data_IF_951258757209
#
_entry.id   IF_951258757209
#
_cell.length_a   1.000
_cell.length_b   1.000
_cell.length_c   1.000
_cell.angle_alpha   90.00
_cell.angle_beta   90.00
_cell.angle_gamma   90.00
#
_symmetry.space_group_name_H-M   'P 1'
#
loop_
_entity.id
_entity.type
_entity.pdbx_description
1 polymer ?
#
# COMPACT_ATOMS: atom_id res chain seq x y z
N UNK A 1 -79.75 49.24 37.49
CA UNK A 1 -78.10 48.88 37.73
C UNK A 1 -77.66 48.08 37.96
N UNK A 2 -76.78 46.98 37.02
CA UNK A 2 -75.98 46.35 37.30
C UNK A 2 -75.11 46.47 35.80
N UNK A 3 -73.61 46.32 36.15
CA UNK A 3 -72.73 45.94 35.05
C UNK A 3 -72.36 45.09 34.15
N UNK A 4 -71.59 45.81 33.35
CA UNK A 4 -70.92 45.07 32.24
C UNK A 4 -70.42 46.13 31.11
N UNK A 5 -69.38 46.73 30.70
CA UNK A 5 -68.05 46.64 30.63
C UNK A 5 -67.79 45.04 29.59
N UNK A 6 -67.50 45.41 28.38
CA UNK A 6 -65.76 44.85 27.43
C UNK A 6 -65.91 45.04 26.07
N UNK A 7 -65.34 46.06 25.48
CA UNK A 7 -64.03 45.10 24.64
C UNK A 7 -64.40 44.52 24.03
N UNK A 8 -64.56 45.41 22.06
CA UNK A 8 -64.26 44.58 20.89
C UNK A 8 -62.78 45.20 20.35
N UNK A 9 -62.14 43.84 20.57
CA UNK A 9 -60.82 44.43 20.08
C UNK A 9 -60.36 43.18 19.04
N UNK A 10 -60.53 43.16 17.75
CA UNK A 10 -59.63 43.04 16.57
C UNK A 10 -59.58 41.57 16.53
N UNK A 11 -60.47 40.57 15.19
CA UNK A 11 -59.82 39.47 14.97
C UNK A 11 -59.00 39.73 13.58
N UNK A 12 -57.86 39.80 12.88
CA UNK A 12 -57.47 39.52 11.36
C UNK A 12 -56.14 38.33 11.58
N UNK A 13 -57.31 37.37 10.90
CA UNK A 13 -56.41 36.42 10.95
C UNK A 13 -55.66 36.11 9.76
N UNK A 14 -53.93 35.98 10.25
CA UNK A 14 -53.36 36.42 8.86
C UNK A 14 -52.77 34.48 8.95
N UNK A 15 -53.07 33.63 8.61
CA UNK A 15 -52.22 32.19 7.95
C UNK A 15 -51.53 32.18 6.54
N UNK A 16 -50.70 32.81 6.02
CA UNK A 16 -50.32 32.82 4.94
C UNK A 16 -49.00 32.83 4.43
N UNK A 17 -47.67 32.04 5.05
CA UNK A 17 -46.55 32.64 5.53
C UNK A 17 -45.56 32.02 5.99
N UNK A 18 -45.81 30.66 5.84
CA UNK A 18 -44.94 29.59 6.74
C UNK A 18 -45.22 28.14 5.44
N UNK A 19 -45.07 28.52 4.59
CA UNK A 19 -45.08 27.22 3.53
C UNK A 19 -43.93 27.04 2.26
N UNK A 20 -43.04 28.44 2.63
CA UNK A 20 -41.90 28.39 1.55
C UNK A 20 -40.12 28.09 2.32
N UNK A 21 -40.51 27.42 2.89
CA UNK A 21 -38.87 27.12 4.04
C UNK A 21 -38.39 25.52 4.00
N UNK A 22 -39.32 24.59 2.70
CA UNK A 22 -38.73 23.56 3.19
C UNK A 22 -37.77 23.32 1.88
N UNK A 23 -37.81 23.78 0.92
CA UNK A 23 -37.05 23.72 -0.60
C UNK A 23 -35.70 23.88 -0.63
N UNK A 24 -34.77 23.81 0.84
CA UNK A 24 -33.80 23.55 0.42
C UNK A 24 -32.56 22.59 0.67
N UNK A 25 -33.07 21.40 1.37
CA UNK A 25 -32.08 20.32 1.41
C UNK A 25 -32.50 19.04 0.53
N UNK A 26 -32.56 19.40 -0.82
CA UNK A 26 -32.00 18.33 -1.60
C UNK A 26 -30.88 18.70 -2.44
N UNK A 27 -30.31 19.85 -2.11
CA UNK A 27 -29.38 20.10 -2.98
C UNK A 27 -27.74 19.30 -2.09
N UNK A 28 -28.15 19.29 -1.06
CA UNK A 28 -26.73 18.80 -0.30
C UNK A 28 -26.53 17.12 -0.62
N UNK A 29 -27.56 16.63 -0.74
CA UNK A 29 -27.27 14.44 -1.57
C UNK A 29 -26.66 14.74 -2.72
N UNK A 30 -26.97 15.66 -3.78
CA UNK A 30 -26.31 15.65 -4.96
C UNK A 30 -24.78 15.80 -5.15
N UNK A 31 -24.25 16.74 -4.15
CA UNK A 31 -22.65 16.78 -4.10
C UNK A 31 -21.91 15.43 -3.43
N UNK A 32 -22.59 14.90 -2.78
CA UNK A 32 -21.53 13.96 -2.07
C UNK A 32 -21.42 12.98 -2.91
N UNK A 33 -22.42 12.10 -3.45
CA UNK A 33 -22.30 11.08 -4.58
C UNK A 33 -20.96 11.39 -6.25
N UNK A 34 -21.32 12.81 -6.41
CA UNK A 34 -20.16 12.96 -7.29
C UNK A 34 -18.78 13.61 -6.73
N UNK A 35 -18.66 13.82 -5.54
CA UNK A 35 -17.46 14.16 -4.67
C UNK A 35 -16.59 12.97 -4.56
N UNK A 36 -17.32 11.51 -4.60
CA UNK A 36 -16.09 10.28 -4.95
C UNK A 36 -15.54 10.42 -6.06
N UNK A 37 -15.96 10.77 -7.38
CA UNK A 37 -15.59 10.77 -8.43
C UNK A 37 -13.91 11.75 -8.77
N UNK A 38 -14.27 13.12 -7.93
CA UNK A 38 -13.46 13.88 -7.70
C UNK A 38 -12.18 13.43 -7.00
N UNK A 39 -12.79 12.82 -5.48
CA UNK A 39 -11.56 12.44 -4.63
C UNK A 39 -11.21 10.96 -5.18
N UNK A 40 -11.36 10.47 -6.22
CA UNK A 40 -11.01 9.18 -7.22
C UNK A 40 -9.65 9.82 -7.98
N UNK A 41 -9.98 10.62 -8.66
CA UNK A 41 -9.22 12.22 -9.57
C UNK A 41 -8.17 12.60 -8.50
N UNK A 42 -8.36 12.76 -7.52
CA UNK A 42 -7.00 13.70 -6.40
C UNK A 42 -6.29 12.31 -5.77
N UNK A 43 -6.78 11.36 -5.70
CA UNK A 43 -6.20 10.55 -4.82
C UNK A 43 -5.52 9.37 -5.82
N UNK A 44 -6.04 9.56 -7.09
CA UNK A 44 -4.66 8.66 -8.12
C UNK A 44 -3.54 10.02 -8.66
N UNK A 45 -3.46 11.11 -8.44
CA UNK A 45 -2.53 12.11 -7.72
C UNK A 45 -1.53 11.92 -6.99
N UNK A 46 -2.37 11.65 -5.91
CA UNK A 46 -1.48 11.48 -4.12
C UNK A 46 -0.90 9.77 -4.23
N UNK A 47 -2.06 8.93 -4.39
CA UNK A 47 -1.45 7.56 -4.65
C UNK A 47 -0.01 6.93 -5.35
N UNK A 48 -0.27 7.54 -6.81
CA UNK A 48 0.69 6.98 -7.54
C UNK A 48 1.31 7.56 -7.75
N UNK A 49 2.23 9.06 -7.66
CA UNK A 49 2.92 9.76 -8.04
C UNK A 49 4.10 10.54 -6.89
N UNK A 50 3.19 10.55 -5.66
CA UNK A 50 4.00 10.97 -4.03
C UNK A 50 3.01 12.34 -4.37
N UNK A 51 3.41 13.19 -2.63
CA UNK A 51 3.42 14.39 -2.23
C UNK A 51 3.60 15.04 -3.05
N UNK A 52 4.87 15.68 -3.40
CA UNK A 52 5.12 16.35 -4.04
C UNK A 52 4.49 16.73 -5.73
N UNK A 53 4.36 15.42 -6.50
CA UNK A 53 2.89 15.81 -7.28
C UNK A 53 1.80 16.63 -7.17
N UNK A 54 1.20 16.18 -6.01
CA UNK A 54 -0.03 16.52 -5.68
C UNK A 54 0.52 18.19 -5.41
N UNK A 55 1.49 18.51 -4.69
CA UNK A 55 1.49 19.98 -4.30
C UNK A 55 1.93 20.46 -5.31
N UNK A 56 3.16 20.37 -6.38
CA UNK A 56 3.37 20.52 -7.84
C UNK A 56 1.77 21.15 -8.71
N UNK A 57 0.95 19.96 -8.40
CA UNK A 57 -0.15 20.08 -9.47
C UNK A 57 -0.98 21.10 -8.98
N UNK A 58 -1.34 21.04 -7.24
CA UNK A 58 -2.62 22.20 -6.96
C UNK A 58 -1.85 23.36 -6.95
N UNK A 59 -0.66 23.67 -6.70
CA UNK A 59 0.08 24.91 -7.05
C UNK A 59 -0.35 25.64 -8.40
N UNK A 60 0.21 24.51 -9.25
CA UNK A 60 0.38 25.36 -10.80
C UNK A 60 -1.43 25.22 -11.46
N UNK A 61 -2.15 24.84 -10.59
CA UNK A 61 -3.96 24.89 -11.12
C UNK A 61 -4.31 26.16 -10.05
N UNK A 62 -3.86 26.49 -8.56
CA UNK A 62 -5.16 27.18 -8.28
C UNK A 62 -3.88 28.56 -7.93
N UNK A 63 -2.56 28.93 -8.06
CA UNK A 63 -1.91 29.50 -7.23
C UNK A 63 -1.17 30.42 -8.20
N UNK A 64 -1.64 30.52 -9.71
CA UNK A 64 -1.01 31.12 -10.99
C UNK A 64 -1.55 32.71 -11.01
N UNK A 65 -2.63 32.92 -10.46
CA UNK A 65 -3.18 33.64 -10.54
C UNK A 65 -3.59 34.79 -9.07
N UNK A 66 -3.76 36.21 -8.78
CA UNK A 66 -3.94 36.80 -7.93
C UNK A 66 -5.27 36.43 -7.14
N UNK A 67 -4.89 35.84 -6.16
CA UNK A 67 -5.76 35.08 -5.09
C UNK A 67 -6.69 36.05 -4.65
N UNK A 68 -6.42 37.47 -4.61
CA UNK A 68 -6.85 38.45 -3.75
C UNK A 68 -8.06 39.50 -4.74
N UNK A 69 -8.14 39.20 -5.92
CA UNK A 69 -8.70 39.31 -7.37
C UNK A 69 -10.00 38.60 -7.41
N UNK A 70 -9.77 37.33 -7.10
CA UNK A 70 -10.54 35.78 -7.48
C UNK A 70 -11.81 35.39 -6.31
N UNK A 71 -13.04 35.54 -7.48
CA UNK A 71 -14.40 35.57 -6.46
C UNK A 71 -14.14 34.38 -5.57
N UNK A 72 -15.17 34.70 -5.13
CA UNK A 72 -15.45 33.34 -3.88
C UNK A 72 -15.62 31.89 -3.86
N UNK A 73 -16.50 31.72 -5.03
CA UNK A 73 -16.70 30.77 -5.62
C UNK A 73 -15.15 29.65 -6.00
N UNK A 74 -14.20 30.30 -6.70
CA UNK A 74 -13.07 30.12 -6.99
C UNK A 74 -12.09 30.03 -5.66
N UNK A 75 -12.23 30.95 -5.22
CA UNK A 75 -11.64 30.46 -3.54
C UNK A 75 -11.70 29.01 -2.16
N UNK A 76 -13.46 28.69 -2.88
CA UNK A 76 -14.05 27.88 -2.40
C UNK A 76 -13.66 26.56 -2.99
N UNK A 77 -13.81 26.93 -4.41
CA UNK A 77 -12.90 25.45 -4.98
C UNK A 77 -11.54 25.32 -4.38
N UNK A 78 -10.77 26.15 -4.75
CA UNK A 78 -9.29 25.90 -4.47
C UNK A 78 -8.57 25.70 -3.20
N UNK A 79 -9.74 26.24 -2.32
CA UNK A 79 -9.09 25.10 -0.43
C UNK A 79 -10.41 24.06 -0.49
N UNK A 80 -11.01 24.03 -1.02
CA UNK A 80 -11.52 22.31 -0.93
C UNK A 80 -10.47 21.57 -1.78
N UNK A 81 -10.19 22.05 -2.75
CA UNK A 81 -9.00 20.40 -3.67
C UNK A 81 -7.90 20.57 -3.32
N UNK A 82 -7.32 21.74 -2.68
CA UNK A 82 -6.26 21.50 -1.54
C UNK A 82 -5.62 20.73 -0.78
N UNK A 83 -6.93 21.08 0.40
CA UNK A 83 -7.12 20.45 1.45
C UNK A 83 -8.54 19.46 1.64
N UNK A 84 -9.01 18.95 0.87
CA UNK A 84 -9.38 17.29 0.46
C UNK A 84 -10.70 17.55 1.09
N UNK A 85 -11.39 18.47 1.63
CA UNK A 85 -12.59 18.46 2.28
C UNK A 85 -12.40 18.04 3.68
N UNK A 86 -11.49 17.43 4.49
CA UNK A 86 -11.79 17.45 5.17
C UNK A 86 -11.43 18.20 6.92
N UNK A 87 -11.76 19.38 6.33
CA UNK A 87 -11.55 20.46 7.47
C UNK A 87 -11.85 22.13 7.31
N UNK A 88 -12.70 22.09 6.05
CA UNK A 88 -12.79 23.84 5.52
C UNK A 88 -14.18 23.85 5.56
N UNK A 89 -15.39 23.14 6.33
CA UNK A 89 -16.77 23.19 6.26
C UNK A 89 -16.93 24.97 7.11
N UNK A 90 -16.58 24.62 8.05
CA UNK A 90 -16.81 25.81 9.06
C UNK A 90 -15.62 27.42 9.01
N UNK A 91 -14.68 27.25 7.89
CA UNK A 91 -14.09 28.57 7.34
C UNK A 91 -14.53 29.67 6.77
N UNK A 92 -14.85 30.65 7.08
CA UNK A 92 -15.47 31.78 6.06
C UNK A 92 -14.37 31.56 5.16
N UNK A 93 -14.88 32.71 4.16
CA UNK A 93 -13.88 32.78 2.99
C UNK A 93 -13.23 33.41 2.73
N UNK A 94 -12.69 34.22 3.74
CA UNK A 94 -11.40 35.26 4.43
C UNK A 94 -10.72 34.29 5.22
N UNK A 95 -10.79 33.33 5.28
CA UNK A 95 -9.98 32.67 6.29
C UNK A 95 -9.84 31.18 5.37
N UNK A 96 -10.61 31.06 4.52
CA UNK A 96 -10.21 30.02 3.23
C UNK A 96 -8.96 30.56 2.22
N UNK A 97 -9.21 31.97 2.01
CA UNK A 97 -8.28 33.05 1.17
C UNK A 97 -7.47 32.91 1.77
N UNK A 98 -6.84 33.22 2.89
CA UNK A 98 -5.85 32.89 3.66
C UNK A 98 -5.00 32.00 3.28
N UNK A 99 -5.84 30.71 4.10
CA UNK A 99 -5.37 29.49 4.23
C UNK A 99 -4.54 29.20 2.43
N UNK A 100 -5.40 29.32 1.49
CA UNK A 100 -4.84 29.26 0.37
C UNK A 100 -3.85 29.82 -0.34
N UNK A 101 -3.71 31.20 0.24
CA UNK A 101 -2.80 32.37 -0.30
C UNK A 101 -1.49 31.25 0.92
N UNK A 102 -1.26 31.17 1.94
CA UNK A 102 -0.55 30.43 2.65
C UNK A 102 0.16 29.07 2.00
N UNK A 103 -0.69 28.14 1.59
CA UNK A 103 0.07 27.43 0.94
C UNK A 103 0.46 27.42 -0.46
N UNK A 104 0.38 28.30 -0.93
CA UNK A 104 0.49 28.94 -2.11
C UNK A 104 2.07 29.86 -2.28
N UNK A 105 2.20 30.59 -0.69
CA UNK A 105 3.56 30.92 -0.68
C UNK A 105 4.36 29.97 -0.16
N UNK A 106 4.18 28.99 0.73
CA UNK A 106 5.28 27.66 0.72
C UNK A 106 5.88 27.14 0.26
N UNK A 107 4.95 26.63 -1.28
CA UNK A 107 5.00 25.69 -2.51
C UNK A 107 5.52 26.57 -3.40
N UNK A 108 5.85 27.60 -3.54
CA UNK A 108 6.02 28.63 -4.64
C UNK A 108 7.39 27.83 -5.26
N UNK A 109 8.29 28.21 -4.22
CA UNK A 109 9.73 27.44 -5.16
C UNK A 109 9.95 26.19 -5.55
N UNK A 110 9.34 25.07 -4.73
CA UNK A 110 9.26 23.57 -5.12
C UNK A 110 8.55 23.62 -6.43
N UNK A 111 7.16 24.37 -6.66
CA UNK A 111 6.04 24.00 -7.59
C UNK A 111 6.68 24.30 -9.29
N UNK A 112 7.53 25.36 -9.17
CA UNK A 112 8.25 26.67 -9.84
C UNK A 112 9.23 25.57 -10.53
N UNK A 113 10.08 25.31 -9.49
CA UNK A 113 11.46 24.38 -10.14
C UNK A 113 11.14 22.68 -10.00
N UNK A 114 9.42 22.27 -10.42
CA UNK A 114 8.93 20.94 -10.30
C UNK A 114 7.78 21.22 -11.70
N UNK A 115 7.87 21.99 -12.79
CA UNK A 115 6.73 22.58 -13.34
C UNK A 115 6.31 21.13 -14.27
N UNK A 116 7.33 20.26 -14.61
CA UNK A 116 6.78 19.13 -15.29
C UNK A 116 6.48 18.28 -14.55
N UNK A 117 6.03 17.46 -12.77
CA UNK A 117 5.30 17.24 -11.94
C UNK A 117 4.27 17.55 -11.97
N UNK A 118 3.90 18.93 -12.40
CA UNK A 118 2.83 19.88 -12.40
C UNK A 118 1.98 19.23 -13.69
N UNK A 119 2.65 19.17 -14.69
CA UNK A 119 2.17 18.89 -16.06
C UNK A 119 1.84 17.07 -16.46
N UNK A 120 2.49 16.83 -15.56
CA UNK A 120 2.24 14.83 -15.40
C UNK A 120 0.87 14.76 -14.32
N UNK A 121 0.96 15.29 -12.79
CA UNK A 121 -0.47 15.34 -12.61
C UNK A 121 -1.54 16.38 -13.25
N UNK A 122 -1.47 16.85 -14.66
CA UNK A 122 -2.67 17.75 -15.11
C UNK A 122 -3.10 16.75 -15.87
N UNK A 123 -1.99 15.80 -16.49
CA UNK A 123 -2.56 14.96 -17.55
C UNK A 123 -3.52 13.56 -16.46
N UNK A 124 -3.15 13.22 -15.32
CA UNK A 124 -3.68 12.14 -14.76
C UNK A 124 -5.15 12.82 -14.19
N UNK A 125 -5.08 14.12 -13.66
CA UNK A 125 -6.66 14.55 -13.45
C UNK A 125 -7.84 15.33 -13.57
N UNK A 126 -7.25 15.94 -14.93
CA UNK A 126 -7.85 16.45 -15.87
C UNK A 126 -9.18 15.21 -16.49
N UNK A 127 -8.94 13.75 -16.75
CA UNK A 127 -9.94 13.23 -16.91
C UNK A 127 -10.82 12.87 -15.62
N UNK A 128 -10.64 12.76 -14.13
CA UNK A 128 -11.19 13.04 -13.35
C UNK A 128 -12.26 14.21 -12.96
N UNK A 129 -11.53 15.44 -13.33
CA UNK A 129 -12.49 16.48 -12.88
C UNK A 129 -13.50 16.75 -14.22
N UNK A 130 -13.40 15.92 -15.75
CA UNK A 130 -14.37 16.08 -16.67
C UNK A 130 -15.54 14.94 -16.18
N UNK A 131 -15.04 13.85 -15.57
CA UNK A 131 -16.13 12.78 -14.60
C UNK A 131 -17.02 13.73 -13.94
N UNK A 132 -16.38 14.55 -12.69
CA UNK A 132 -17.15 15.20 -11.69
C UNK A 132 -18.02 16.12 -12.17
N UNK A 133 -17.19 16.73 -13.33
CA UNK A 133 -18.61 18.17 -14.23
C UNK A 133 -19.40 17.28 -14.98
N UNK A 134 -19.39 15.72 -15.53
CA UNK A 134 -20.39 15.14 -15.97
C UNK A 134 -21.14 14.41 -15.08
N UNK A 135 -20.81 13.87 -14.35
CA UNK A 135 -21.35 13.46 -13.12
C UNK A 135 -22.39 14.71 -12.65
N UNK A 136 -22.00 16.13 -12.13
CA UNK A 136 -22.64 17.26 -12.17
C UNK A 136 -23.72 17.52 -12.82
N UNK A 137 -23.71 17.13 -14.37
CA UNK A 137 -24.47 17.79 -15.34
C UNK A 137 -25.44 16.22 -15.54
N UNK A 138 -25.28 15.36 -15.04
CA UNK A 138 -26.21 14.41 -15.15
C UNK A 138 -27.26 14.29 -13.66
N UNK A 139 -26.49 14.47 -12.91
CA UNK A 139 -27.47 14.89 -11.49
C UNK A 139 -27.87 16.06 -11.67
N UNK A 140 -28.42 17.08 -12.20
CA UNK A 140 -29.35 18.20 -12.36
C UNK A 140 -29.96 17.98 -13.53
N UNK A 141 -30.31 15.96 -14.46
CA UNK A 141 -31.26 15.87 -15.08
C UNK A 141 -32.12 14.35 -14.17
N UNK A 142 -31.89 15.27 -12.85
CA UNK A 142 -32.54 14.01 -11.94
C UNK A 142 -31.50 12.22 -11.96
N UNK A 143 -30.76 12.56 -12.64
CA UNK A 143 -30.26 11.27 -12.81
C UNK A 143 -28.13 11.18 -11.74
N UNK A 144 -28.45 10.00 -10.86
CA UNK A 144 -27.50 10.44 -9.64
C UNK A 144 -26.99 8.79 -10.46
N UNK A 145 -25.59 9.01 -10.07
CA UNK A 145 -24.88 8.26 -10.20
C UNK A 145 -23.50 8.09 -9.19
N UNK A 146 -23.49 6.98 -8.42
CA UNK A 146 -22.36 6.82 -7.48
C UNK A 146 -21.21 6.06 -7.66
N UNK A 147 -19.82 6.05 -7.63
CA UNK A 147 -18.80 5.20 -7.58
C UNK A 147 -18.46 5.07 -6.83
N UNK A 148 -18.13 3.43 -6.42
CA UNK A 148 -17.25 3.11 -4.83
C UNK A 148 -16.60 2.43 -5.63
N UNK A 149 -15.03 2.56 -5.47
CA UNK A 149 -13.80 1.94 -5.68
C UNK A 149 -13.41 1.12 -4.45
N UNK A 150 -12.77 -0.13 -4.34
CA UNK A 150 -12.59 -0.66 -3.71
C UNK A 150 -10.96 -1.64 -4.23
N UNK A 151 -10.75 -2.13 -2.99
CA UNK A 151 -9.34 -3.15 -3.21
C UNK A 151 -8.25 -2.25 -3.21
N UNK A 152 -7.07 -2.61 -3.70
CA UNK A 152 -5.83 -2.10 -3.94
C UNK A 152 -5.53 -1.30 -5.48
N UNK A 153 -5.57 -0.37 -5.47
CA UNK A 153 -5.56 0.12 -6.47
C UNK A 153 -6.36 0.18 -7.61
N UNK A 154 -7.56 0.28 -7.33
CA UNK A 154 -8.93 0.39 -7.77
C UNK A 154 -9.26 -0.89 -8.63
N UNK A 155 -9.08 -2.03 -7.89
CA UNK A 155 -9.23 -3.74 -8.41
C UNK A 155 -10.43 -3.81 -8.43
N UNK A 156 -11.61 -3.25 -7.70
CA UNK A 156 -12.53 -3.27 -7.92
C UNK A 156 -13.51 -1.68 -8.10
N UNK A 157 -14.25 -1.49 -8.74
CA UNK A 157 -14.99 -0.52 -8.70
C UNK A 157 -16.62 -0.90 -9.59
N UNK A 158 -17.58 -0.25 -8.47
CA UNK A 158 -19.22 -0.19 -8.74
C UNK A 158 -19.46 1.30 -8.55
N UNK A 159 -20.38 1.30 -9.55
CA UNK A 159 -21.38 1.91 -10.61
C UNK A 159 -22.94 1.97 -10.08
N UNK A 160 -23.68 2.80 -9.26
CA UNK A 160 -24.78 2.27 -9.16
C UNK A 160 -25.44 3.90 -9.69
N UNK A 161 -26.70 3.56 -11.07
CA UNK A 161 -27.02 4.36 -11.65
C UNK A 161 -28.46 4.47 -10.82
N UNK A 162 -28.87 5.92 -10.37
CA UNK A 162 -30.50 5.92 -10.55
C UNK A 162 -30.61 7.24 -10.78
N UNK A 163 -31.82 7.05 -11.21
CA UNK A 163 -32.82 7.87 -11.30
C UNK A 163 -34.39 7.77 -10.79
N UNK A 164 -34.47 9.12 -10.58
CA UNK A 164 -36.05 9.29 -10.39
C UNK A 164 -37.01 10.27 -11.09
N UNK A 165 -35.96 10.18 -12.71
CA UNK A 165 -36.86 11.04 -13.47
C UNK A 165 -37.64 9.76 -14.31
N UNK A 166 -38.92 10.38 -14.78
CA UNK A 166 -39.52 9.77 -15.67
C UNK A 166 -39.49 10.02 -16.62
N UNK A 167 -38.70 10.85 -17.23
CA UNK A 167 -38.09 10.75 -18.73
C UNK A 167 -37.49 9.93 -19.36
N UNK A 168 -37.21 10.01 -20.81
CA UNK A 168 -36.74 8.97 -21.88
C UNK A 168 -35.45 8.71 -22.36
N UNK A 169 -34.54 8.55 -20.49
CA UNK A 169 -33.18 8.62 -20.65
C UNK A 169 -33.37 7.41 -20.83
N UNK A 170 -31.94 6.18 -21.95
CA UNK A 170 -32.04 5.28 -22.04
C UNK A 170 -30.32 5.00 -21.44
N UNK A 171 -29.87 3.63 -20.85
CA UNK A 171 -28.88 3.25 -20.71
C UNK A 171 -28.46 2.44 -22.25
N UNK A 172 -27.55 3.12 -22.65
CA UNK A 172 -26.36 2.64 -24.24
C UNK A 172 -25.63 1.62 -24.32
N UNK A 173 -25.72 1.29 -22.83
CA UNK A 173 -24.30 0.23 -22.56
C UNK A 173 -22.88 0.98 -22.04
N UNK A 174 -21.75 -0.12 -21.77
CA UNK A 174 -20.72 0.28 -21.06
C UNK A 174 -19.39 0.48 -22.18
N UNK A 175 -18.71 1.17 -22.32
CA UNK A 175 -17.54 1.32 -22.88
C UNK A 175 -16.26 0.98 -22.18
N UNK A 176 -15.87 0.25 -21.89
CA UNK A 176 -14.36 -0.30 -21.42
C UNK A 176 -13.18 -0.86 -21.78
N UNK A 177 -11.96 -0.41 -21.32
CA UNK A 177 -10.73 -1.10 -21.51
C UNK A 177 -9.57 -1.01 -19.81
N UNK A 178 -9.08 -2.85 -20.03
CA UNK A 178 -8.66 -2.80 -18.58
C UNK A 178 -9.18 -3.38 -17.42
N UNK A 179 -11.09 -3.16 -17.88
CA UNK A 179 -11.59 -4.02 -16.76
C UNK A 179 -12.55 -5.00 -17.72
N UNK A 180 -13.47 -6.19 -16.31
CA UNK A 180 -14.21 -6.47 -17.08
C UNK A 180 -15.50 -6.68 -16.16
N UNK A 181 -16.53 -6.17 -16.91
CA UNK A 181 -17.84 -5.56 -16.54
C UNK A 181 -18.51 -6.38 -16.44
N UNK A 182 -19.95 -6.08 -14.70
CA UNK A 182 -21.00 -7.21 -15.12
C UNK A 182 -21.99 -5.89 -14.77
N UNK A 183 -22.90 -5.74 -15.87
CA UNK A 183 -24.05 -4.97 -15.77
C UNK A 183 -25.16 -5.77 -15.53
N UNK A 184 -25.86 -5.52 -14.28
CA UNK A 184 -26.93 -5.64 -13.75
C UNK A 184 -28.58 -4.40 -13.77
N UNK A 185 -29.28 -4.98 -14.24
CA UNK A 185 -30.18 -3.88 -14.00
C UNK A 185 -31.28 -4.59 -12.88
N UNK A 186 -31.85 -3.80 -12.14
CA UNK A 186 -33.01 -4.41 -10.74
C UNK A 186 -34.03 -3.12 -11.21
N UNK A 187 -35.18 -3.64 -11.34
CA UNK A 187 -36.06 -3.18 -10.94
C UNK A 187 -37.13 -3.83 -10.26
N UNK A 188 -37.92 -3.29 -9.97
CA UNK A 188 -38.98 -4.36 -8.55
C UNK A 188 -39.67 -5.41 -9.13
N UNK A 189 -38.94 -6.56 -9.01
CA UNK A 189 -38.98 -7.81 -9.31
C UNK A 189 -39.15 -8.49 -10.88
N UNK A 190 -37.78 -7.32 -11.73
CA UNK A 190 -37.76 -7.81 -12.87
C UNK A 190 -36.29 -7.69 -13.20
N UNK A 191 -35.36 -8.37 -13.83
CA UNK A 191 -34.11 -8.73 -14.38
C UNK A 191 -34.33 -8.34 -15.75
N UNK A 192 -33.90 -7.10 -16.44
CA UNK A 192 -34.06 -6.31 -16.89
C UNK A 192 -32.68 -6.52 -18.42
N UNK A 193 -32.51 -6.83 -19.42
CA UNK A 193 -31.59 -7.42 -20.09
C UNK A 193 -31.06 -5.48 -20.45
N UNK A 194 -29.77 -5.62 -19.91
CA UNK A 194 -28.61 -4.27 -20.56
C UNK A 194 -29.27 -4.59 -22.25
N UNK A 195 -28.83 -5.26 -22.98
CA UNK A 195 -28.61 -4.96 -24.19
C UNK A 195 -30.27 -4.48 -24.92
N UNK A 196 -31.42 -4.22 -24.40
CA UNK A 196 -31.97 -3.77 -25.01
C UNK A 196 -32.25 -2.31 -24.91
N UNK A 197 -30.85 -1.26 -24.18
CA UNK A 197 -31.28 -0.36 -24.31
C UNK A 197 -31.68 -0.10 -23.38
N UNK A 198 -32.73 -0.68 -22.38
CA UNK A 198 -33.02 -0.12 -21.23
C UNK A 198 -33.42 1.32 -20.84
N UNK A 199 -34.83 2.17 -20.43
CA UNK A 199 -34.91 2.94 -19.86
C UNK A 199 -34.91 3.17 -18.65
N UNK A 200 -34.28 4.08 -18.11
CA UNK A 200 -33.66 4.46 -16.90
C UNK A 200 -34.85 5.08 -15.79
N UNK A 201 -36.02 4.52 -15.59
CA UNK A 201 -36.96 5.00 -14.74
C UNK A 201 -37.31 3.69 -13.72
N UNK A 202 -36.86 4.74 -12.36
CA UNK A 202 -37.46 4.36 -11.09
C UNK A 202 -36.13 2.70 -11.33
N UNK A 203 -34.92 2.95 -11.74
CA UNK A 203 -34.27 1.47 -12.27
C UNK A 203 -33.11 1.84 -11.54
N UNK A 204 -32.25 0.80 -10.70
CA UNK A 204 -31.35 0.93 -9.94
C UNK A 204 -30.17 -0.30 -11.23
N UNK A 205 -29.72 0.90 -11.94
CA UNK A 205 -28.25 0.11 -12.72
C UNK A 205 -26.78 0.10 -12.36
N UNK A 206 -26.70 -1.59 -11.77
CA UNK A 206 -25.59 -1.87 -10.84
C UNK A 206 -24.52 -2.16 -12.06
N UNK A 207 -23.46 -1.79 -11.79
CA UNK A 207 -22.18 -1.83 -12.91
C UNK A 207 -20.88 -2.33 -12.07
N UNK A 208 -20.92 -3.82 -11.95
CA UNK A 208 -19.48 -4.47 -11.45
C UNK A 208 -18.32 -4.25 -12.09
N UNK A 209 -17.36 -3.88 -12.35
CA UNK A 209 -16.24 -3.76 -12.88
C UNK A 209 -14.94 -4.11 -12.07
N UNK A 210 -14.50 -5.44 -12.53
CA UNK A 210 -12.85 -5.65 -12.18
C UNK A 210 -11.73 -5.42 -12.98
N UNK A 211 -10.79 -4.99 -12.27
CA UNK A 211 -9.92 -4.63 -13.34
C UNK A 211 -9.22 -5.85 -13.99
N UNK A 212 -8.24 -5.89 -14.85
CA UNK A 212 -7.55 -6.52 -15.35
C UNK A 212 -6.48 -6.88 -14.33
N UNK A 213 -6.03 -8.28 -14.12
CA UNK A 213 -4.99 -8.49 -13.11
C UNK A 213 -3.78 -8.07 -13.58
N UNK A 214 -2.73 -7.17 -12.62
CA UNK A 214 -1.22 -6.74 -13.43
C UNK A 214 -0.08 -7.78 -13.65
N UNK A 215 0.25 -6.87 -14.76
CA UNK A 215 1.35 -7.66 -15.20
C UNK A 215 2.40 -7.88 -14.00
N UNK A 216 2.54 -8.74 -13.64
CA UNK A 216 3.91 -9.33 -12.48
C UNK A 216 5.55 -9.75 -13.41
N UNK A 217 6.01 -9.02 -12.90
CA UNK A 217 7.80 -9.17 -13.47
C UNK A 217 8.39 -8.94 -12.21
N UNK A 218 9.51 -10.00 -12.28
CA UNK A 218 10.42 -9.98 -11.25
C UNK A 218 11.77 -9.74 -11.73
N UNK A 219 12.58 -8.83 -11.54
CA UNK A 219 14.49 -8.40 -12.06
C UNK A 219 15.02 -8.09 -11.05
N UNK A 220 15.91 -9.00 -10.95
CA UNK A 220 16.93 -9.40 -10.13
C UNK A 220 16.49 -8.73 -8.40
N UNK A 221 15.78 -9.91 -8.25
CA UNK A 221 14.64 -9.86 -6.67
C UNK A 221 13.84 -8.40 -6.54
N UNK A 222 13.91 -7.70 -7.46
CA UNK A 222 12.67 -6.76 -7.25
C UNK A 222 11.47 -6.99 -8.09
N UNK A 223 10.43 -7.43 -7.29
CA UNK A 223 9.18 -7.84 -7.92
C UNK A 223 8.53 -6.37 -8.33
N UNK A 224 8.01 -6.44 -9.64
CA UNK A 224 7.00 -5.07 -9.72
C UNK A 224 5.96 -5.67 -10.67
N UNK A 225 4.88 -4.95 -9.81
CA UNK A 225 3.48 -5.18 -10.22
C UNK A 225 3.44 -3.70 -11.52
N UNK A 226 2.47 -4.17 -12.54
CA UNK A 226 2.10 -3.48 -13.47
C UNK A 226 0.46 -3.21 -14.46
N UNK A 227 -0.42 -2.05 -13.75
CA UNK A 227 -1.73 -1.94 -14.39
C UNK A 227 -1.76 -1.47 -15.48
N UNK A 228 -1.77 -2.12 -16.28
CA UNK A 228 -2.13 -1.03 -17.95
C UNK A 228 -2.95 0.52 -17.37
N UNK A 229 -3.14 1.09 -17.79
CA UNK A 229 -4.08 2.44 -18.17
C UNK A 229 -5.62 1.86 -18.54
N UNK A 230 -6.59 2.22 -17.60
CA UNK A 230 -7.46 1.56 -18.21
C UNK A 230 -8.85 3.19 -17.94
N UNK A 231 -9.85 2.61 -18.58
CA UNK A 231 -11.16 3.55 -18.39
C UNK A 231 -12.43 2.72 -18.43
N UNK A 232 -13.50 3.22 -17.58
CA UNK A 232 -15.01 2.71 -18.10
C UNK A 232 -15.62 3.99 -18.44
N UNK A 233 -16.55 3.70 -18.91
CA UNK A 233 -17.41 5.16 -19.66
C UNK A 233 -19.10 4.62 -19.56
N UNK A 234 -20.00 4.95 -19.09
CA UNK A 234 -21.46 4.77 -18.48
C UNK A 234 -22.08 5.78 -19.85
N UNK A 235 -22.51 4.98 -21.21
CA UNK A 235 -23.15 5.84 -22.26
C UNK A 235 -25.10 5.46 -21.92
N UNK A 236 -25.28 6.85 -21.93
CA UNK A 236 -26.76 7.33 -21.57
C UNK A 236 -27.28 7.74 -22.11
N UNK A 237 -28.56 7.82 -23.49
CA UNK A 237 -29.11 8.82 -24.85
C UNK A 237 -29.00 10.40 -23.88
N UNK A 238 -28.58 10.92 -22.78
CA UNK A 238 -28.47 12.09 -22.17
C UNK A 238 -26.62 12.10 -21.88
N UNK A 239 -26.05 12.59 -21.24
CA UNK A 239 -24.51 12.62 -20.90
C UNK A 239 -24.12 11.03 -20.59
N UNK A 240 -22.79 11.06 -21.49
CA UNK A 240 -21.89 10.16 -21.02
C UNK A 240 -20.84 10.40 -19.81
N UNK A 241 -20.79 9.76 -18.52
CA UNK A 241 -19.78 9.48 -17.70
C UNK A 241 -18.74 8.69 -17.90
N UNK A 242 -17.88 9.07 -18.68
CA UNK A 242 -16.20 8.48 -18.28
C UNK A 242 -15.59 8.67 -17.12
N UNK A 243 -14.81 7.34 -16.97
CA UNK A 243 -13.96 7.67 -15.78
C UNK A 243 -12.58 6.73 -16.40
N UNK A 244 -11.44 7.31 -15.84
CA UNK A 244 -9.85 6.87 -16.30
C UNK A 244 -9.36 6.79 -15.10
N UNK A 245 -8.71 5.24 -14.96
CA UNK A 245 -7.64 4.91 -14.00
C UNK A 245 -6.43 5.01 -14.82
N UNK A 246 -5.54 5.29 -14.04
CA UNK A 246 -3.68 5.45 -14.62
C UNK A 246 -3.57 4.32 -14.68
N UNK A 247 -2.00 4.48 -15.33
CA UNK A 247 -1.19 3.46 -15.29
C UNK A 247 -0.46 3.29 -13.49
N UNK A 248 -0.27 1.76 -13.28
CA UNK A 248 -0.16 1.37 -11.74
C UNK A 248 0.89 0.88 -12.06
N UNK A 249 2.23 1.12 -11.22
CA UNK A 249 3.46 1.00 -11.15
C UNK A 249 3.67 0.40 -9.48
N UNK A 250 3.70 -0.79 -9.37
CA UNK A 250 4.50 -1.14 -7.60
C UNK A 250 6.02 -1.73 -7.76
N UNK A 251 6.58 -1.48 -7.06
CA UNK A 251 8.13 -2.38 -6.98
C UNK A 251 8.05 -2.73 -5.41
N UNK A 252 8.03 -3.72 -5.20
CA UNK A 252 8.06 -4.53 -4.00
C UNK A 252 9.56 -5.78 -3.90
N UNK A 253 10.01 -5.50 -2.65
CA UNK A 253 11.21 -6.61 -2.91
C UNK A 253 10.77 -7.93 -2.43
N UNK A 254 11.36 -9.02 -3.92
CA UNK A 254 10.68 -10.30 -3.23
C UNK A 254 11.46 -10.92 -2.27
N UNK A 255 12.85 -10.24 -1.88
CA UNK A 255 13.85 -10.59 -0.96
C UNK A 255 14.30 -9.24 -0.34
N UNK A 256 13.77 -9.20 1.06
CA UNK A 256 14.45 -7.79 1.58
C UNK A 256 15.43 -7.32 1.67
N UNK A 257 15.86 -6.07 1.64
CA UNK A 257 17.32 -5.75 1.38
C UNK A 257 18.26 -5.87 3.14
N UNK A 258 19.26 -6.59 3.09
CA UNK A 258 19.92 -6.53 3.66
C UNK A 258 19.89 -8.70 4.45
N UNK A 259 18.92 -9.45 3.36
CA UNK A 259 18.92 -10.62 3.29
C UNK A 259 20.59 -11.16 2.51
N UNK A 260 20.53 -12.75 3.02
CA UNK A 260 21.85 -13.23 2.75
C UNK A 260 21.36 -14.22 2.54
N UNK A 261 21.53 -14.77 0.74
CA UNK A 261 21.20 -15.92 0.14
C UNK A 261 22.81 -16.80 -0.26
N UNK A 262 22.56 -18.27 -0.66
CA UNK A 262 23.66 -19.28 -0.95
C UNK A 262 23.35 -19.59 -2.61
N UNK A 263 24.53 -18.99 -3.40
CA UNK A 263 24.29 -19.40 -4.43
C UNK A 263 25.29 -20.10 -5.10
N UNK A 264 24.88 -21.27 -5.89
CA UNK A 264 25.65 -21.77 -6.77
C UNK A 264 26.95 -21.75 -7.58
N UNK A 265 26.35 -20.37 -8.32
CA UNK A 265 27.32 -19.15 -8.91
C UNK A 265 28.49 -18.88 -8.38
N UNK A 266 29.64 -18.27 -9.15
CA UNK A 266 30.90 -17.82 -9.07
C UNK A 266 30.98 -16.53 -8.15
N UNK A 267 29.66 -15.43 -8.95
CA UNK A 267 29.29 -14.46 -8.62
C UNK A 267 27.79 -14.13 -8.04
N UNK A 268 27.70 -13.08 -7.46
CA UNK A 268 26.43 -12.59 -6.99
C UNK A 268 25.55 -12.01 -8.26
N UNK A 269 24.38 -11.89 -8.38
CA UNK A 269 23.66 -11.59 -9.07
C UNK A 269 23.39 -10.23 -9.26
N UNK A 270 22.90 -9.45 -10.17
CA UNK A 270 22.84 -7.93 -10.10
C UNK A 270 21.75 -7.94 -8.77
N UNK A 271 22.02 -6.66 -8.48
CA UNK A 271 21.43 -6.18 -6.93
C UNK A 271 22.05 -6.93 -5.65
N UNK A 272 23.19 -7.89 -6.11
CA UNK A 272 23.43 -8.27 -4.65
C UNK A 272 25.65 -7.94 -4.80
N UNK A 273 25.72 -8.19 -3.53
CA UNK A 273 27.01 -7.71 -2.85
C UNK A 273 27.79 -9.40 -2.08
N UNK A 274 28.62 -9.54 -2.61
CA UNK A 274 29.61 -10.68 -1.99
C UNK A 274 29.12 -10.26 -0.34
N UNK A 275 28.72 -11.15 0.43
CA UNK A 275 28.92 -11.48 1.44
C UNK A 275 30.14 -12.21 2.01
N UNK A 276 31.26 -11.08 2.88
CA UNK A 276 32.81 -11.95 2.78
C UNK A 276 32.54 -12.23 4.51
N UNK A 277 32.06 -12.02 5.08
CA UNK A 277 31.52 -12.85 6.26
C UNK A 277 31.72 -14.23 6.16
N UNK A 278 30.76 -14.78 5.38
CA UNK A 278 30.68 -15.83 5.18
C UNK A 278 31.91 -16.64 4.59
N UNK A 279 32.89 -15.87 3.97
CA UNK A 279 34.27 -16.59 3.61
C UNK A 279 35.08 -17.55 4.22
N UNK A 280 34.81 -18.96 3.61
CA UNK A 280 35.60 -19.96 4.91
C UNK A 280 35.00 -20.27 5.84
N UNK A 281 33.69 -19.94 5.90
CA UNK A 281 33.08 -20.32 7.19
C UNK A 281 31.51 -21.02 7.30
N UNK A 282 31.13 -21.71 8.32
CA UNK A 282 29.96 -22.35 8.04
C UNK A 282 28.94 -21.59 8.87
N UNK A 283 27.93 -21.18 8.10
CA UNK A 283 26.72 -19.69 9.02
C UNK A 283 26.16 -21.25 9.82
N UNK A 284 25.96 -20.66 11.51
CA UNK A 284 25.43 -20.60 12.31
C UNK A 284 24.40 -19.95 12.84
N UNK A 285 23.17 -20.62 12.87
CA UNK A 285 21.68 -19.88 13.84
C UNK A 285 22.06 -19.13 15.21
N UNK A 286 21.98 -17.82 14.99
CA UNK A 286 21.96 -16.87 15.55
C UNK A 286 20.73 -17.22 17.41
N UNK A 287 21.41 -16.88 18.39
CA UNK A 287 21.25 -17.37 19.68
C UNK A 287 21.50 -16.40 20.58
N UNK A 288 20.94 -15.88 21.67
CA UNK A 288 21.56 -15.24 23.13
C UNK A 288 22.60 -15.47 23.39
N UNK A 289 23.30 -16.86 23.47
CA UNK A 289 24.94 -17.17 23.35
C UNK A 289 25.60 -17.07 22.49
N UNK A 290 24.62 -16.94 20.88
CA UNK A 290 25.74 -16.51 19.72
C UNK A 290 24.99 -15.37 18.86
N UNK A 291 25.14 -13.94 19.69
CA UNK A 291 24.56 -12.91 19.33
C UNK A 291 24.95 -13.02 17.42
N UNK A 292 23.87 -12.33 16.43
CA UNK A 292 24.50 -12.04 15.56
C UNK A 292 25.76 -11.51 14.87
N UNK A 293 26.36 -12.21 14.02
CA UNK A 293 27.97 -11.71 13.84
C UNK A 293 28.81 -11.68 15.08
N UNK A 294 28.46 -12.68 16.03
CA UNK A 294 28.98 -13.61 16.79
C UNK A 294 29.96 -14.54 16.04
N UNK A 295 31.73 -14.11 15.69
CA UNK A 295 32.60 -15.60 14.95
C UNK A 295 33.53 -15.93 16.22
N UNK A 296 33.59 -17.09 15.68
CA UNK A 296 34.63 -18.41 16.18
C UNK A 296 34.99 -19.42 15.89
N UNK A 297 35.30 -20.22 16.24
CA UNK A 297 35.70 -21.53 15.79
C UNK A 297 37.63 -21.51 15.26
N UNK A 298 37.66 -22.34 14.80
CA UNK A 298 39.39 -22.96 14.39
C UNK A 298 39.65 -24.09 13.29
N UNK A 299 40.46 -24.03 12.17
CA UNK A 299 40.33 -24.98 11.15
C UNK A 299 41.32 -26.11 11.29
N UNK A 300 41.93 -26.08 12.79
CA UNK A 300 42.88 -26.88 13.22
C UNK A 300 42.23 -27.42 14.97
N UNK A 301 42.73 -28.87 14.67
CA UNK A 301 42.91 -29.63 16.24
C UNK A 301 44.23 -29.26 16.34
N UNK A 302 43.74 -28.40 17.64
CA UNK A 302 45.61 -28.56 18.62
C UNK A 302 46.29 -29.73 18.64
N UNK A 303 47.83 -29.64 18.46
CA UNK A 303 48.41 -30.51 18.49
C UNK A 303 49.13 -30.65 19.83
N UNK A 304 48.83 -29.76 20.71
CA UNK A 304 49.31 -29.87 21.81
C UNK A 304 48.04 -30.29 23.04
N UNK A 305 48.27 -30.94 23.55
CA UNK A 305 47.16 -31.43 24.59
C UNK A 305 47.79 -32.72 25.16
N UNK A 306 48.09 -32.51 26.65
CA UNK A 306 48.79 -32.65 28.03
C UNK A 306 47.45 -33.34 27.91
N UNK A 307 47.13 -34.78 27.83
CA UNK A 307 46.06 -35.37 28.46
C UNK A 307 46.77 -36.83 29.48
N UNK A 308 46.20 -37.21 30.39
CA UNK A 308 46.62 -38.23 30.88
C UNK A 308 45.86 -39.40 30.34
N UNK A 309 46.59 -40.60 30.02
CA UNK A 309 45.91 -41.51 30.05
C UNK A 309 45.52 -42.36 31.54
N UNK A 310 44.59 -42.13 32.62
CA UNK A 310 44.51 -43.18 33.71
C UNK A 310 44.09 -44.60 33.21
N UNK A 311 45.71 -45.30 32.96
CA UNK A 311 45.13 -46.76 33.69
C UNK A 311 44.73 -46.95 34.64
N UNK A 312 43.35 -46.49 34.89
CA UNK A 312 42.84 -47.60 36.50
C UNK A 312 43.21 -48.85 36.11
N UNK A 313 44.72 -48.75 36.82
CA UNK A 313 45.45 -49.85 37.09
C UNK A 313 44.29 -50.48 37.80
N UNK A 314 43.87 -51.92 37.78
CA UNK A 314 42.83 -52.83 38.42
C UNK A 314 43.92 -52.02 39.82
N UNK A 315 43.02 -51.78 40.72
CA UNK A 315 43.10 -51.81 42.51
C UNK A 315 43.06 -53.01 42.72
N UNK A 316 43.98 -54.05 42.37
CA UNK A 316 43.98 -55.40 42.87
C UNK A 316 44.22 -55.34 44.50
N UNK A 317 42.21 -55.11 45.11
CA UNK A 317 41.76 -55.48 46.49
C UNK A 317 42.30 -56.19 46.64
N UNK A 318 42.91 -56.96 47.90
CA UNK A 318 43.67 -57.56 48.24
C UNK A 318 44.14 -58.86 47.30
N UNK A 319 45.01 -58.67 46.97
CA UNK A 319 46.03 -59.83 46.52
C UNK A 319 46.19 -59.76 47.95
N UNK A 320 46.41 -61.05 48.64
CA UNK A 320 46.94 -61.60 50.04
C UNK A 320 48.13 -62.25 49.65
N UNK A 321 49.12 -61.38 50.72
CA UNK A 321 50.74 -62.26 50.72
C UNK A 321 51.25 -63.46 50.76
N UNK A 322 50.26 -64.47 50.75
CA UNK A 322 50.84 -65.86 51.64
C UNK A 322 50.93 -66.66 50.36
N UNK A 323 52.38 -66.77 50.07
CA UNK A 323 52.81 -68.76 49.85
C UNK A 323 53.10 -68.74 48.22
N UNK A 324 54.77 -68.39 47.85
CA UNK A 324 55.44 -68.82 47.22
C UNK A 324 56.73 -68.56 47.52
N UNK A 325 57.46 -69.56 47.83
CA UNK A 325 58.42 -69.42 48.02
C UNK A 325 59.43 -69.59 46.23
N UNK A 326 59.79 -68.00 45.70
CA UNK A 326 60.32 -68.93 44.68
C UNK A 326 62.06 -68.62 44.87
N UNK A 327 62.46 -69.36 44.57
CA UNK A 327 63.84 -69.81 44.21
C UNK A 327 64.62 -68.43 43.11
N UNK A 328 66.09 -68.22 44.23
CA UNK A 328 66.61 -67.31 43.41
C UNK A 328 67.30 -66.94 42.10
N UNK A 329 66.46 -67.23 40.93
CA UNK A 329 66.99 -67.64 39.90
C UNK A 329 65.42 -67.61 38.58
N UNK A 330 64.61 -66.70 39.08
CA UNK A 330 63.67 -66.37 37.61
C UNK A 330 63.09 -65.06 38.26
N UNK A 331 64.05 -63.49 38.36
CA UNK A 331 63.66 -62.52 37.68
C UNK A 331 63.10 -61.71 36.89
N UNK A 332 62.18 -62.47 37.06
CA UNK A 332 61.13 -61.86 36.21
C UNK A 332 60.81 -60.29 36.98
N UNK A 333 61.81 -59.20 36.13
CA UNK A 333 61.31 -58.09 36.00
C UNK A 333 60.02 -57.67 34.95
N UNK A 334 58.52 -57.64 35.60
CA UNK A 334 57.59 -57.12 35.16
C UNK A 334 57.91 -55.82 35.15
N UNK A 335 57.98 -54.83 34.23
CA UNK A 335 58.10 -53.62 33.85
C UNK A 335 56.56 -52.91 33.55
N UNK A 336 55.84 -52.67 34.36
CA UNK A 336 54.77 -52.07 33.77
C UNK A 336 54.81 -50.73 33.34
N UNK A 337 56.08 -50.59 32.28
CA UNK A 337 55.31 -49.30 31.52
C UNK A 337 54.51 -49.29 30.79
N UNK A 338 53.46 -48.61 31.09
CA UNK A 338 52.78 -47.70 30.06
C UNK A 338 53.29 -46.55 29.80
N UNK A 339 53.96 -46.14 28.47
CA UNK A 339 54.82 -45.74 27.97
C UNK A 339 53.30 -44.55 27.60
N UNK A 340 53.05 -43.20 28.78
CA UNK A 340 51.65 -42.60 28.57
C UNK A 340 52.19 -40.78 28.53
N UNK A 341 54.26 -41.34 27.76
CA UNK A 341 54.92 -40.28 27.46
C UNK A 341 55.30 -40.35 25.52
N UNK A 342 54.21 -40.96 24.82
CA UNK A 342 54.06 -40.87 23.00
C UNK A 342 53.93 -39.42 23.10
N UNK A 343 54.46 -38.31 23.11
CA UNK A 343 54.00 -37.21 22.26
C UNK A 343 53.66 -37.48 20.90
N UNK A 344 52.01 -37.89 20.77
CA UNK A 344 51.26 -38.12 19.33
C UNK A 344 50.23 -37.29 19.57
N UNK A 345 50.55 -36.60 17.73
CA UNK A 345 49.51 -35.65 17.48
C UNK A 345 48.24 -36.01 16.88
N UNK A 346 47.44 -35.84 17.74
CA UNK A 346 45.91 -35.98 17.11
C UNK A 346 45.40 -34.31 16.53
N UNK A 347 46.28 -33.59 16.06
CA UNK A 347 45.69 -32.19 15.37
C UNK A 347 45.26 -33.16 14.29
N UNK A 348 45.23 -31.85 13.27
CA UNK A 348 44.17 -32.49 11.83
C UNK A 348 43.51 -31.34 11.49
N UNK A 349 42.95 -31.25 10.48
CA UNK A 349 41.81 -30.54 9.71
C UNK A 349 40.29 -30.53 10.72
N UNK A 350 40.39 -29.70 11.07
CA UNK A 350 39.11 -29.28 11.82
C UNK A 350 37.69 -29.27 10.82
N UNK A 351 38.20 -28.90 9.63
CA UNK A 351 37.05 -28.84 8.66
C UNK A 351 35.98 -29.89 8.59
N UNK A 352 34.95 -30.53 8.87
CA UNK A 352 33.99 -31.28 7.99
C UNK A 352 33.91 -31.43 6.58
N UNK A 353 33.51 -32.33 5.35
CA UNK A 353 33.09 -32.07 4.61
C UNK A 353 32.19 -31.01 4.20
N UNK A 354 32.33 -30.63 3.10
CA UNK A 354 31.07 -29.16 2.60
C UNK A 354 31.41 -29.03 1.24
N UNK A 355 30.54 -28.26 0.99
CA UNK A 355 29.87 -27.73 -0.44
C UNK A 355 30.43 -26.15 -0.06
N UNK A 356 31.25 -25.89 -1.26
CA UNK A 356 31.19 -24.13 -1.12
C UNK A 356 30.15 -23.54 -1.67
N UNK A 357 29.60 -22.40 -1.32
CA UNK A 357 28.51 -21.89 -2.22
C UNK A 357 28.74 -20.40 -2.24
N UNK A 358 28.71 -19.53 -2.91
CA UNK A 358 28.85 -18.03 -2.85
C UNK A 358 27.64 -17.46 -2.23
N UNK A 359 28.05 -16.85 -0.93
CA UNK A 359 27.15 -16.36 -0.31
C UNK A 359 27.01 -14.49 -0.69
N UNK A 360 26.19 -14.11 -0.85
CA UNK A 360 25.48 -12.97 -1.69
C UNK A 360 25.13 -12.20 -0.38
N UNK A 361 24.78 -10.99 -0.55
CA UNK A 361 23.55 -9.95 0.52
C UNK A 361 23.05 -9.37 -0.43
N UNK A 362 21.89 -8.93 -0.03
CA UNK A 362 20.59 -8.04 -0.65
C UNK A 362 20.95 -6.77 -0.86
N UNK A 363 21.57 -5.98 -1.79
CA UNK A 363 21.67 -4.75 -1.55
C UNK A 363 20.50 -3.86 -1.13
N UNK A 364 20.67 -2.51 -0.81
CA UNK A 364 19.62 -1.53 -0.25
C UNK A 364 19.64 -0.89 -2.13
N UNK A 365 18.62 -0.72 -2.62
CA UNK A 365 18.38 0.09 -3.64
C UNK A 365 19.40 1.57 -3.63
N UNK A 366 19.69 1.37 -4.15
CA UNK A 366 20.77 3.11 -4.45
C UNK A 366 19.85 3.97 -4.52
N UNK A 367 19.60 4.77 -3.28
CA UNK A 367 18.50 6.52 -3.70
C UNK A 367 18.97 7.08 -4.41
#
# INVERSE_FOLDING_TARGET
MNHANEKIMRNVSIPLLLSLLCVSNVSAQLSNSCDALLQHGINNITRYRSAEHAIAYKWDKHCRYDLNSSSDSVIHNADAEIFSFSGSSNLNVDQKRQRVTNFCTENKAFAQANLNLAQEAKILSIPGINAWQQCIRMARKDIRITMTPSGTYDQFVHFEIDSSHDGELRFLGLEKEGYECNVAMVREGESVNTSDQPYIRNANIQIDCTREDPQQTEISGVGRIQYSPAYIAVNTSGPSLAVSFPEVVSEYYVTPPGTVIAFTANHCPEGWSSYSDADNRFILGSSTSNPLYKTGGRPDIPTAGNHSHSTEGINDGNWEPNGHLRESSQNRNHYHGTDTKGNHNHGGNNVPPFIALKYCKRELPSR
#
